data_IF_313376362451
#
_entry.id   IF_313376362451
#
_cell.length_a   1.000
_cell.length_b   1.000
_cell.length_c   1.000
_cell.angle_alpha   90.00
_cell.angle_beta   90.00
_cell.angle_gamma   90.00
#
_symmetry.space_group_name_H-M   'P 1'
#
loop_
_entity.id
_entity.type
_entity.pdbx_description
1 polymer ?
#
# COMPACT_ATOMS: atom_id res chain seq x y z
N UNK A 1 -22.94 -15.32 0.05
CA UNK A 1 -21.80 -16.23 -0.71
C UNK A 1 -20.69 -16.76 0.09
N UNK A 2 -20.19 -17.82 -0.23
CA UNK A 2 -19.00 -18.24 1.01
C UNK A 2 -18.07 -17.77 0.36
N UNK A 3 -17.15 -16.96 0.63
CA UNK A 3 -15.93 -16.71 0.21
C UNK A 3 -14.36 -16.91 0.87
N UNK A 4 -13.43 -17.31 0.46
CA UNK A 4 -12.40 -18.20 0.92
C UNK A 4 -11.35 -16.91 -0.04
N UNK A 5 -11.01 -15.80 1.00
CA UNK A 5 -9.86 -14.55 0.39
C UNK A 5 -8.58 -15.20 0.90
N UNK A 6 -7.57 -15.26 -0.10
CA UNK A 6 -6.26 -15.50 0.43
C UNK A 6 -5.31 -14.26 -0.17
N UNK A 7 -5.04 -13.60 0.96
CA UNK A 7 -4.19 -12.71 1.15
C UNK A 7 -3.29 -13.23 2.75
N UNK A 8 -1.73 -13.06 2.00
CA UNK A 8 -0.39 -13.79 2.76
C UNK A 8 -0.11 -12.59 3.77
N UNK A 9 -0.38 -11.17 3.32
CA UNK A 9 -0.06 -10.06 4.55
C UNK A 9 -1.18 -9.45 4.79
N UNK A 10 -2.78 -9.98 4.68
CA UNK A 10 -3.38 -9.59 5.37
C UNK A 10 -3.72 -9.15 6.96
N UNK A 11 -3.41 -7.93 7.08
CA UNK A 11 -3.53 -7.30 8.43
C UNK A 11 -4.66 -6.98 9.42
N UNK A 12 -4.65 -6.97 10.30
CA UNK A 12 -5.72 -5.73 11.72
C UNK A 12 -5.34 -4.65 11.13
N UNK A 13 -6.73 -3.51 11.08
CA UNK A 13 -6.36 -2.31 11.00
C UNK A 13 -5.88 -1.61 12.43
N UNK A 14 -5.80 -2.35 13.61
CA UNK A 14 -5.17 -1.78 14.65
C UNK A 14 -3.94 -2.21 14.78
N UNK A 15 -3.05 -3.48 13.51
CA UNK A 15 -1.14 -3.63 13.49
C UNK A 15 -0.59 -2.46 12.24
N UNK A 16 -1.56 -1.37 11.83
CA UNK A 16 -1.14 -0.55 10.90
C UNK A 16 -0.46 -1.02 9.60
N UNK A 17 -1.13 -2.33 9.17
CA UNK A 17 -0.62 -3.00 7.74
C UNK A 17 -1.69 -2.77 6.71
N UNK A 18 -1.70 -3.39 5.58
CA UNK A 18 -2.44 -3.83 4.69
C UNK A 18 -3.99 -4.11 5.30
N UNK A 19 -4.81 -3.35 5.83
CA UNK A 19 -6.36 -3.79 6.24
C UNK A 19 -7.24 -3.79 4.74
N UNK A 20 -6.93 -4.26 3.77
CA UNK A 20 -7.92 -3.87 2.65
C UNK A 20 -8.68 -5.44 2.77
N UNK A 21 -8.18 -6.36 3.00
CA UNK A 21 -8.84 -7.40 3.45
C UNK A 21 -9.57 -7.50 3.90
N UNK A 22 -9.53 -6.84 5.50
CA UNK A 22 -10.56 -7.23 6.52
C UNK A 22 -11.58 -6.16 5.96
N UNK A 23 -11.25 -5.13 5.35
CA UNK A 23 -12.24 -3.78 5.36
C UNK A 23 -13.39 -4.50 3.98
N UNK A 24 -13.15 -5.11 2.67
CA UNK A 24 -13.73 -5.84 1.64
C UNK A 24 -14.50 -7.26 2.83
N UNK A 25 -14.05 -7.77 3.90
CA UNK A 25 -14.99 -8.69 4.01
C UNK A 25 -15.59 -8.39 5.20
N UNK A 26 -15.65 -7.38 5.74
CA UNK A 26 -16.51 -6.57 6.74
C UNK A 26 -17.79 -5.86 5.89
N UNK A 27 -17.68 -5.17 4.98
CA UNK A 27 -18.21 -4.76 3.66
C UNK A 27 -18.96 -5.74 3.08
N UNK A 28 -18.63 -7.00 2.82
CA UNK A 28 -19.21 -7.85 2.50
C UNK A 28 -20.42 -8.88 3.31
N UNK A 29 -19.62 -9.02 4.39
CA UNK A 29 -20.10 -9.52 5.61
C UNK A 29 -21.48 -9.08 5.64
N UNK A 30 -21.66 -7.43 5.82
CA UNK A 30 -23.15 -7.01 6.12
C UNK A 30 -23.73 -7.10 4.55
N UNK A 31 -23.44 -7.19 3.52
CA UNK A 31 -24.86 -8.13 2.92
C UNK A 31 -24.87 -9.37 2.77
N UNK A 32 -24.51 -9.70 3.70
CA UNK A 32 -24.94 -11.29 4.12
C UNK A 32 -24.30 -12.22 3.35
N UNK A 33 -22.71 -11.68 3.34
CA UNK A 33 -21.88 -13.40 2.90
C UNK A 33 -21.07 -13.52 3.85
N UNK A 34 -20.23 -14.62 3.69
CA UNK A 34 -19.69 -15.14 5.10
C UNK A 34 -18.11 -15.11 4.71
N UNK A 35 -17.08 -14.66 5.02
CA UNK A 35 -15.88 -14.38 4.41
C UNK A 35 -14.46 -14.82 5.66
N UNK A 36 -13.83 -15.69 4.92
CA UNK A 36 -13.03 -16.56 5.64
C UNK A 36 -11.57 -15.58 5.01
N UNK A 37 -10.84 -15.02 5.92
CA UNK A 37 -9.15 -14.56 5.44
C UNK A 37 -8.27 -15.73 5.49
N UNK A 38 -7.70 -16.12 4.65
CA UNK A 38 -6.35 -17.11 4.82
C UNK A 38 -5.42 -16.15 4.51
N UNK A 39 -4.24 -16.24 5.67
CA UNK A 39 -3.07 -15.19 6.21
C UNK A 39 -1.94 -16.14 6.55
N UNK A 40 -0.70 -15.59 6.15
CA UNK A 40 0.23 -15.98 7.84
C UNK A 40 0.03 -15.97 8.88
N UNK A 41 -0.05 -17.14 9.86
CA UNK A 41 0.13 -16.88 10.97
C UNK A 41 1.72 -16.43 11.83
N UNK A 42 1.66 -15.64 12.46
CA UNK A 42 2.60 -15.15 13.47
C UNK A 42 3.67 -16.30 14.26
N UNK A 43 4.68 -16.78 13.83
CA UNK A 43 5.82 -17.28 14.64
C UNK A 43 5.43 -18.81 14.80
N UNK A 44 4.18 -19.25 14.20
CA UNK A 44 3.55 -20.78 14.93
C UNK A 44 5.18 -21.90 14.87
N UNK A 45 5.19 -22.86 15.94
CA UNK A 45 6.13 -24.07 15.90
C UNK A 45 5.36 -24.76 15.25
N UNK A 46 4.24 -25.06 14.92
CA UNK A 46 3.40 -25.94 14.83
C UNK A 46 3.60 -27.01 13.64
N UNK A 47 3.98 -28.58 13.49
CA UNK A 47 3.72 -28.93 12.14
C UNK A 47 3.13 -28.76 10.88
N UNK A 48 3.56 -29.35 9.96
CA UNK A 48 2.62 -28.68 8.23
C UNK A 48 1.80 -29.28 8.67
N UNK A 49 0.66 -28.43 8.42
CA UNK A 49 -0.71 -28.96 8.11
C UNK A 49 -1.11 -27.84 9.07
N UNK A 50 -1.35 -27.73 10.47
CA UNK A 50 -2.25 -26.93 11.16
C UNK A 50 -2.51 -25.34 10.92
N UNK A 51 -4.01 -25.53 10.65
CA UNK A 51 -4.72 -24.02 10.33
C UNK A 51 -5.04 -24.08 11.60
N UNK A 52 -4.81 -22.82 12.20
CA UNK A 52 -5.57 -21.53 13.52
C UNK A 52 -6.43 -21.25 13.13
N UNK A 53 -8.01 -21.14 13.48
CA UNK A 53 -8.70 -20.03 13.33
C UNK A 53 -8.96 -19.18 14.32
N UNK A 54 -9.19 -18.10 13.92
CA UNK A 54 -8.91 -17.22 14.91
C UNK A 54 -10.08 -15.95 14.82
N UNK A 55 -10.38 -15.42 15.13
CA UNK A 55 -11.68 -14.61 15.11
C UNK A 55 -11.05 -12.54 15.57
N UNK A 56 -11.02 -12.02 14.27
CA UNK A 56 -10.52 -10.55 15.07
C UNK A 56 -10.96 -9.10 14.26
N UNK A 57 -11.69 -8.72 14.90
CA UNK A 57 -12.57 -7.58 14.24
C UNK A 57 -13.93 -7.60 14.05
N UNK A 58 -14.53 -8.98 14.07
CA UNK A 58 -15.48 -9.22 13.41
C UNK A 58 -15.28 -10.33 12.00
N UNK A 59 -13.95 -10.33 12.08
CA UNK A 59 -13.64 -11.27 10.53
C UNK A 59 -12.96 -12.64 10.74
N UNK A 60 -13.32 -13.71 10.27
CA UNK A 60 -12.86 -15.24 10.58
C UNK A 60 -11.30 -15.17 9.76
N UNK A 61 -10.11 -15.41 9.97
CA UNK A 61 -8.96 -15.98 9.54
C UNK A 61 -8.54 -17.13 10.02
N UNK A 62 -8.54 -17.52 8.70
CA UNK A 62 -7.07 -18.87 8.51
C UNK A 62 -6.18 -18.83 8.80
N UNK A 63 -5.09 -19.11 9.87
CA UNK A 63 -3.91 -18.88 9.61
C UNK A 63 -2.95 -20.06 9.39
N UNK A 64 -1.90 -19.80 8.28
CA UNK A 64 -1.33 -20.49 8.11
C UNK A 64 0.41 -20.39 8.72
N UNK A 65 0.81 -21.25 9.33
CA UNK A 65 1.97 -21.16 10.22
C UNK A 65 3.16 -20.65 8.83
N UNK A 66 3.79 -19.31 9.29
CA UNK A 66 4.46 -19.00 7.74
C UNK A 66 5.70 -18.01 8.76
N UNK A 67 6.83 -18.26 8.47
CA UNK A 67 7.78 -17.09 9.31
C UNK A 67 7.08 -15.94 9.15
N UNK A 68 7.42 -14.97 9.93
CA UNK A 68 6.85 -13.33 9.68
C UNK A 68 8.14 -12.87 8.37
N UNK A 69 7.53 -12.12 7.57
CA UNK A 69 8.63 -11.44 7.23
C UNK A 69 9.55 -10.68 7.45
N UNK A 70 10.79 -11.50 6.97
CA UNK A 70 12.50 -11.64 7.65
C UNK A 70 13.02 -9.75 7.20
N UNK A 71 13.67 -9.35 7.79
CA UNK A 71 14.49 -8.09 7.36
C UNK A 71 15.04 -8.55 5.86
N UNK A 72 14.99 -7.85 5.03
CA UNK A 72 15.45 -7.81 4.04
C UNK A 72 14.94 -8.78 2.52
N UNK A 73 15.01 -8.61 1.37
CA UNK A 73 14.71 -9.22 0.50
C UNK A 73 14.68 -10.77 0.68
N UNK A 74 15.44 -11.38 1.49
CA UNK A 74 15.64 -13.19 1.59
C UNK A 74 14.66 -13.52 2.70
N UNK A 75 14.12 -12.59 3.55
CA UNK A 75 13.03 -12.63 4.36
C UNK A 75 12.24 -12.64 3.96
N UNK A 76 11.33 -11.59 2.86
CA UNK A 76 10.52 -11.79 2.46
C UNK A 76 9.79 -12.61 1.32
N UNK A 77 11.14 -13.15 0.52
CA UNK A 77 10.99 -14.65 -0.11
C UNK A 77 10.36 -15.65 0.49
N UNK A 78 11.76 -15.94 1.45
CA UNK A 78 11.28 -17.23 2.39
C UNK A 78 9.77 -17.77 3.03
N UNK A 79 9.70 -16.36 3.60
CA UNK A 79 8.14 -16.24 3.66
C UNK A 79 6.51 -16.81 2.87
N UNK A 80 7.17 -15.94 1.55
CA UNK A 80 6.51 -16.39 1.18
C UNK A 80 6.36 -17.76 0.54
N UNK A 81 7.25 -18.04 0.15
CA UNK A 81 7.60 -19.59 -0.49
C UNK A 81 7.04 -20.85 0.67
N UNK A 82 7.08 -20.37 2.09
CA UNK A 82 6.80 -21.58 2.90
C UNK A 82 5.20 -21.07 2.76
N UNK A 83 4.77 -19.84 2.84
CA UNK A 83 2.96 -19.88 2.98
C UNK A 83 2.39 -20.59 1.89
N UNK A 84 2.88 -20.01 0.67
CA UNK A 84 2.65 -21.02 -1.11
C UNK A 84 2.32 -22.09 -0.80
N UNK A 85 3.88 -22.79 -0.28
CA UNK A 85 3.82 -24.29 0.01
C UNK A 85 2.38 -24.69 1.00
N UNK A 86 2.05 -24.41 2.20
CA UNK A 86 1.10 -25.03 3.24
C UNK A 86 0.17 -24.51 2.33
N UNK A 87 -0.24 -23.53 1.61
CA UNK A 87 -1.43 -23.15 1.00
C UNK A 87 -2.05 -24.15 0.18
N UNK A 88 -0.89 -24.84 -0.36
CA UNK A 88 -0.96 -25.47 -1.51
C UNK A 88 -1.63 -27.01 -1.21
N UNK A 89 -0.58 -27.62 0.27
CA UNK A 89 -0.94 -28.59 0.94
C UNK A 89 -2.19 -28.48 2.00
N UNK A 90 -2.73 -27.59 2.22
CA UNK A 90 -4.30 -27.25 3.22
C UNK A 90 -5.09 -27.07 1.98
N UNK A 91 -5.26 -26.90 0.47
CA UNK A 91 -5.99 -26.66 -0.57
C UNK A 91 -7.18 -27.88 -0.10
N UNK A 92 -7.22 -29.35 -0.03
CA UNK A 92 -8.19 -30.15 0.31
C UNK A 92 -9.14 -29.78 1.76
N UNK A 93 -8.04 -29.70 2.73
CA UNK A 93 -8.93 -29.33 3.69
C UNK A 93 -9.25 -27.90 4.34
N UNK A 94 -9.11 -26.89 3.85
CA UNK A 94 -9.81 -25.78 3.05
C UNK A 94 -11.23 -25.55 2.33
N UNK A 95 -10.73 -26.24 1.39
CA UNK A 95 -12.37 -26.97 0.29
C UNK A 95 -12.95 -27.28 1.22
N UNK A 96 -12.99 -28.53 1.85
CA UNK A 96 -13.61 -29.90 2.94
C UNK A 96 -14.73 -28.68 3.88
N UNK A 97 -13.80 -27.69 4.73
CA UNK A 97 -14.00 -27.20 5.87
C UNK A 97 -14.63 -26.09 5.80
N UNK A 98 -14.22 -24.94 4.91
CA UNK A 98 -14.81 -23.51 4.37
C UNK A 98 -16.20 -23.73 3.35
N UNK A 99 -15.74 -24.74 2.54
CA UNK A 99 -16.67 -25.02 1.56
C UNK A 99 -17.34 -23.63 0.69
N UNK A 100 -15.93 -23.05 -0.17
CA UNK A 100 -16.26 -21.47 -0.24
C UNK A 100 -17.19 -22.25 -1.86
N UNK A 101 -17.81 -20.72 -2.28
CA UNK A 101 -18.75 -20.87 -3.37
C UNK A 101 -17.50 -19.97 -4.44
N UNK A 102 -16.61 -19.52 -4.00
CA UNK A 102 -15.60 -18.29 -4.55
C UNK A 102 -14.44 -18.06 -3.60
N UNK A 103 -13.37 -18.60 -4.23
CA UNK A 103 -11.87 -18.08 -3.78
C UNK A 103 -11.45 -16.84 -4.70
N UNK A 104 -10.90 -15.92 -3.62
CA UNK A 104 -9.93 -15.27 -4.18
C UNK A 104 -8.60 -15.03 -3.83
N UNK A 105 -7.71 -14.61 -4.95
CA UNK A 105 -6.12 -14.74 -4.65
C UNK A 105 -6.06 -13.22 -4.66
N UNK A 106 -5.36 -13.11 -3.32
CA UNK A 106 -5.16 -11.52 -3.42
C UNK A 106 -3.99 -10.88 -2.65
N UNK A 107 -3.11 -12.18 -2.65
CA UNK A 107 -1.56 -12.22 -1.94
C UNK A 107 -0.71 -10.58 -2.51
N UNK A 108 -1.23 -10.39 -3.45
CA UNK A 108 -0.09 -8.96 -4.50
C UNK A 108 0.62 -9.53 -5.34
N UNK A 109 1.04 -10.63 -5.42
CA UNK A 109 1.90 -11.47 -6.48
C UNK A 109 0.98 -13.24 -7.18
N UNK A 110 1.00 -13.73 -8.52
CA UNK A 110 0.54 -14.25 -9.04
C UNK A 110 0.46 -15.85 -8.45
N UNK A 111 1.40 -15.99 -7.95
CA UNK A 111 1.78 -17.57 -7.69
C UNK A 111 0.73 -18.13 -6.48
N UNK A 112 0.18 -17.43 -5.96
CA UNK A 112 -1.06 -17.60 -4.50
C UNK A 112 -2.34 -18.18 -5.67
N UNK A 113 -2.83 -17.85 -6.72
CA UNK A 113 -3.65 -18.19 -8.03
C UNK A 113 -3.21 -19.61 -7.82
N UNK A 114 -2.41 -20.20 -8.59
CA UNK A 114 -2.51 -21.67 -8.42
C UNK A 114 -2.68 -22.34 -7.05
N UNK A 115 -2.69 -21.67 -5.89
CA UNK A 115 -3.03 -22.58 -4.57
C UNK A 115 -4.88 -21.96 -4.89
N UNK A 116 -4.84 -20.81 -5.36
CA UNK A 116 -6.14 -20.57 -5.19
C UNK A 116 -6.99 -21.12 -6.25
N UNK A 117 -6.97 -21.54 -6.98
CA UNK A 117 -7.71 -22.67 -7.86
C UNK A 117 -7.45 -24.22 -8.24
N UNK A 118 -6.67 -24.43 -7.00
CA UNK A 118 -6.18 -25.71 -6.60
C UNK A 118 -7.66 -26.10 -5.41
N UNK A 119 -7.64 -24.89 -4.35
CA UNK A 119 -9.06 -25.12 -3.22
C UNK A 119 -9.89 -25.07 -4.15
N UNK A 120 -10.35 -24.22 -5.16
CA UNK A 120 -11.64 -24.16 -6.22
C UNK A 120 -12.28 -25.30 -6.59
N UNK A 121 -11.01 -25.83 -7.30
CA UNK A 121 -11.47 -27.09 -8.14
C UNK A 121 -11.68 -27.94 -7.33
N UNK A 122 -11.52 -28.26 -6.01
CA UNK A 122 -11.96 -28.98 -4.83
C UNK A 122 -12.75 -29.09 -4.34
N UNK A 123 -13.18 -27.58 -4.36
CA UNK A 123 -14.78 -27.31 -3.73
C UNK A 123 -15.46 -27.00 -4.72
N UNK A 124 -15.69 -26.99 -6.18
CA UNK A 124 -16.76 -26.75 -6.89
C UNK A 124 -16.61 -24.91 -7.46
N UNK A 125 -15.72 -24.17 -6.48
CA UNK A 125 -15.77 -22.95 -6.29
C UNK A 125 -15.81 -21.99 -7.89
N UNK A 126 -16.04 -20.93 -8.01
CA UNK A 126 -15.66 -19.70 -9.08
C UNK A 126 -13.74 -19.05 -8.17
N UNK A 127 -13.18 -19.20 -9.52
CA UNK A 127 -11.73 -18.24 -8.98
C UNK A 127 -11.44 -16.40 -9.23
N UNK A 128 -11.19 -15.57 -8.68
CA UNK A 128 -10.92 -14.76 -8.67
C UNK A 128 -9.25 -14.30 -8.40
N UNK A 129 -8.97 -13.36 -9.26
CA UNK A 129 -7.48 -12.93 -8.70
C UNK A 129 -7.20 -11.03 -9.07
N UNK A 130 -6.71 -10.59 -7.76
CA UNK A 130 -6.39 -9.38 -7.61
C UNK A 130 -5.26 -8.83 -8.43
N UNK A 131 -5.20 -8.13 -9.37
CA UNK A 131 -4.25 -7.28 -9.94
C UNK A 131 -3.67 -6.38 -9.04
N UNK A 132 -3.44 -6.24 -8.06
CA UNK A 132 -2.32 -4.92 -7.52
C UNK A 132 -1.38 -4.49 -7.22
N UNK A 133 -0.07 -4.73 -8.40
CA UNK A 133 1.14 -4.93 -8.66
C UNK A 133 1.55 -5.24 -10.10
N UNK A 134 1.84 -4.68 -10.92
CA UNK A 134 2.84 -4.93 -12.00
C UNK A 134 3.91 -6.16 -12.14
N UNK A 135 3.54 -7.43 -11.43
CA UNK A 135 4.32 -8.28 -10.58
C UNK A 135 5.46 -8.48 -11.40
N UNK A 136 5.59 -8.72 -12.42
CA UNK A 136 7.29 -8.84 -12.88
C UNK A 136 8.05 -7.97 -13.44
N UNK A 137 7.46 -6.73 -13.27
CA UNK A 137 8.21 -5.14 -13.22
C UNK A 137 8.69 -4.85 -11.96
N UNK A 138 7.76 -5.06 -11.25
CA UNK A 138 7.65 -4.84 -9.69
C UNK A 138 8.69 -6.08 -9.15
N UNK A 139 8.61 -7.09 -9.38
CA UNK A 139 9.70 -8.28 -8.67
C UNK A 139 10.89 -8.30 -9.12
N UNK A 140 11.35 -7.47 -10.49
CA UNK A 140 12.65 -7.11 -11.22
C UNK A 140 13.29 -5.81 -10.12
N UNK A 141 12.17 -5.17 -9.91
CA UNK A 141 13.02 -3.50 -9.07
C UNK A 141 13.13 -4.27 -7.71
N UNK A 142 12.22 -4.92 -7.08
CA UNK A 142 12.72 -5.51 -5.70
C UNK A 142 13.80 -6.11 -5.27
N UNK A 143 13.83 -7.00 -6.25
CA UNK A 143 14.76 -8.34 -6.43
C UNK A 143 15.98 -8.26 -7.48
N UNK A 144 16.51 -6.90 -7.55
CA UNK A 144 17.28 -7.12 -8.50
C UNK A 144 18.64 -7.20 -8.64
N UNK A 145 19.10 -8.04 -7.39
CA UNK A 145 20.70 -8.44 -6.99
C UNK A 145 19.93 -10.18 -7.50
N UNK A 146 18.80 -10.58 -7.39
CA UNK A 146 18.68 -12.28 -7.43
C UNK A 146 17.50 -11.98 -9.01
N UNK A 147 17.44 -11.28 -9.84
CA UNK A 147 17.11 -11.20 -11.23
C UNK A 147 17.67 -12.70 -12.45
N UNK A 148 17.42 -13.37 -12.08
CA UNK A 148 17.50 -14.43 -13.29
C UNK A 148 16.49 -14.26 -14.02
N UNK A 149 17.33 -14.76 -15.56
CA UNK A 149 16.40 -15.14 -16.48
C UNK A 149 14.95 -16.44 -15.95
N UNK A 150 15.05 -17.15 -15.26
CA UNK A 150 14.60 -17.78 -15.16
C UNK A 150 12.89 -17.30 -14.09
N UNK A 151 13.89 -16.61 -12.48
CA UNK A 151 12.59 -16.13 -11.77
C UNK A 151 11.75 -15.32 -12.75
N UNK A 152 12.40 -14.46 -14.32
CA UNK A 152 11.33 -13.64 -14.70
C UNK A 152 10.36 -14.17 -15.54
N UNK A 153 10.76 -15.94 -16.19
CA UNK A 153 10.34 -16.56 -16.86
C UNK A 153 9.05 -17.09 -16.00
N UNK A 154 9.11 -17.52 -15.34
CA UNK A 154 8.00 -17.90 -13.98
C UNK A 154 7.22 -16.77 -13.34
N UNK A 155 7.72 -15.65 -12.95
CA UNK A 155 7.22 -14.98 -12.71
C UNK A 155 6.01 -14.13 -13.91
N UNK A 156 6.26 -14.23 -15.17
CA UNK A 156 5.90 -13.55 -16.30
C UNK A 156 4.49 -14.92 -16.63
N UNK A 157 4.86 -16.36 -16.78
CA UNK A 157 4.28 -17.36 -16.76
C UNK A 157 2.84 -17.33 -15.69
N UNK A 158 3.19 -17.17 -14.58
CA UNK A 158 2.10 -16.98 -13.33
C UNK A 158 1.47 -15.99 -13.88
N UNK A 159 2.02 -14.71 -13.59
CA UNK A 159 0.95 -13.78 -14.25
C UNK A 159 0.10 -13.97 -15.85
N UNK A 160 0.53 -14.80 -16.66
CA UNK A 160 0.26 -15.06 -17.57
C UNK A 160 -1.17 -15.91 -17.13
N UNK A 161 -0.97 -16.74 -16.49
CA UNK A 161 -1.75 -17.82 -15.93
C UNK A 161 -2.80 -17.21 -15.22
N UNK A 162 -2.50 -16.92 -14.37
CA UNK A 162 -3.37 -15.96 -13.42
C UNK A 162 -4.60 -15.33 -13.81
N UNK A 163 -3.89 -14.46 -14.96
CA UNK A 163 -5.01 -13.69 -15.68
C UNK A 163 -5.98 -14.10 -17.03
N UNK A 164 -5.24 -15.43 -17.50
CA UNK A 164 -6.45 -16.49 -18.32
C UNK A 164 -7.16 -17.13 -17.59
N UNK A 165 -6.99 -17.83 -16.65
CA UNK A 165 -7.60 -18.37 -15.96
C UNK A 165 -8.59 -17.98 -14.60
N UNK A 166 -8.48 -17.08 -14.17
CA UNK A 166 -9.35 -16.21 -13.48
C UNK A 166 -10.68 -16.45 -13.75
N UNK A 167 -11.79 -16.62 -13.48
CA UNK A 167 -13.24 -16.31 -13.94
C UNK A 167 -13.51 -14.60 -14.06
N UNK A 168 -12.33 -14.15 -12.51
CA UNK A 168 -12.64 -12.44 -12.78
C UNK A 168 -11.56 -12.02 -12.28
N UNK A 169 -10.71 -10.88 -13.50
CA UNK A 169 -9.10 -10.70 -12.42
C UNK A 169 -10.05 -9.08 -12.29
N UNK A 170 -9.56 -8.76 -10.67
CA UNK A 170 -10.15 -7.37 -9.92
C UNK A 170 -8.93 -6.68 -10.35
N UNK A 171 -8.61 -5.68 -11.20
CA UNK A 171 -7.50 -4.83 -10.87
C UNK A 171 -7.61 -3.64 -9.83
N UNK A 172 -6.62 -3.63 -9.17
CA UNK A 172 -6.23 -1.73 -8.23
C UNK A 172 -5.26 -1.20 -8.82
N UNK A 173 -4.56 -1.56 -9.76
CA UNK A 173 -3.41 -0.97 -10.70
C UNK A 173 -5.21 0.14 -11.51
N UNK A 174 -4.19 1.58 -11.78
CA UNK A 174 -5.14 2.54 -12.18
C UNK A 174 -5.83 2.22 -13.91
N UNK A 175 -4.35 1.51 -14.48
CA UNK A 175 -4.28 0.91 -15.57
C UNK A 175 -4.47 -0.05 -15.68
N UNK A 176 -5.19 -0.46 -15.23
CA UNK A 176 -5.10 -2.47 -15.10
C UNK A 176 -5.43 -3.00 -16.58
N UNK A 177 -6.25 -1.94 -17.35
CA UNK A 177 -6.47 -3.01 -18.88
C UNK A 177 -5.44 -2.64 -20.03
N UNK A 178 -4.95 -1.74 -19.62
CA UNK A 178 -3.31 -0.93 -20.35
C UNK A 178 -2.45 -2.69 -19.82
N UNK A 179 -2.26 -2.47 -18.72
CA UNK A 179 -0.92 -3.67 -18.66
C UNK A 179 -1.97 -5.09 -18.73
N UNK A 180 -3.04 -5.51 -18.99
CA UNK A 180 -2.95 -6.77 -19.99
C UNK A 180 -2.68 -6.43 -20.90
N UNK A 181 -3.36 -5.23 -22.12
CA UNK A 181 -3.17 -5.40 -23.21
C UNK A 181 -2.00 -5.42 -23.81
N UNK A 182 -0.67 -5.08 -23.07
CA UNK A 182 0.59 -4.71 -23.68
C UNK A 182 1.42 -5.94 -23.20
N UNK A 183 1.01 -6.66 -22.48
CA UNK A 183 1.28 -8.08 -22.13
C UNK A 183 0.40 -9.38 -23.18
N UNK A 184 -0.18 -8.74 -23.96
CA UNK A 184 -1.18 -9.72 -24.89
C UNK A 184 -2.21 -10.71 -24.18
N UNK A 185 -2.80 -10.28 -22.82
CA UNK A 185 -3.38 -10.81 -21.92
C UNK A 185 -4.75 -10.75 -22.11
N UNK A 186 -5.79 -11.35 -22.29
CA UNK A 186 -7.07 -10.71 -22.49
C UNK A 186 -7.54 -11.90 -21.21
N UNK A 187 -8.15 -11.04 -20.02
CA UNK A 187 -9.33 -11.59 -19.22
C UNK A 187 -10.40 -12.09 -19.47
N UNK A 188 -10.71 -13.38 -19.11
CA UNK A 188 -12.58 -13.22 -19.12
C UNK A 188 -13.18 -12.51 -18.80
N UNK A 189 -13.17 -11.90 -17.60
CA UNK A 189 -13.65 -10.76 -17.16
C UNK A 189 -12.72 -10.28 -16.57
N UNK A 190 -12.94 -8.78 -16.78
CA UNK A 190 -11.67 -7.50 -16.11
C UNK A 190 -12.14 -6.21 -15.67
N UNK A 191 -12.09 -6.10 -14.39
CA UNK A 191 -12.83 -4.72 -13.71
C UNK A 191 -11.71 -3.83 -12.63
N UNK A 192 -11.93 -2.53 -12.83
CA UNK A 192 -10.82 -1.64 -12.36
C UNK A 192 -11.29 -0.96 -10.94
N UNK A 193 -10.98 -1.24 -10.05
CA UNK A 193 -11.43 -0.72 -8.87
C UNK A 193 -10.81 0.31 -8.04
N UNK A 194 -11.12 1.12 -7.40
CA UNK A 194 -10.03 1.87 -6.83
C UNK A 194 -9.35 1.37 -5.36
N UNK A 195 -8.64 1.56 -4.70
CA UNK A 195 -7.88 1.44 -3.85
C UNK A 195 -8.96 1.83 -2.56
N UNK A 196 -9.78 1.04 -1.54
CA UNK A 196 -10.11 1.28 -0.54
C UNK A 196 -9.50 1.89 0.78
N UNK A 197 -9.90 3.44 1.29
CA UNK A 197 -9.03 3.73 1.96
C UNK A 197 -9.24 3.14 3.08
N UNK A 198 -7.51 3.37 3.74
CA UNK A 198 -8.02 2.24 5.41
C UNK A 198 -8.25 3.29 6.10
N UNK A 199 -8.54 3.02 7.90
CA UNK A 199 -9.01 3.45 8.64
C UNK A 199 -8.18 4.72 9.23
N UNK A 200 -8.88 5.29 9.26
CA UNK A 200 -7.70 6.51 9.78
C UNK A 200 -7.64 6.62 11.09
N UNK A 201 -6.57 6.44 11.66
CA UNK A 201 -5.86 6.61 12.72
C UNK A 201 -6.44 7.90 13.80
N UNK A 202 -6.62 7.76 15.05
CA UNK A 202 -6.80 8.56 16.19
C UNK A 202 -5.38 9.40 16.12
N UNK A 203 -5.55 10.59 16.14
CA UNK A 203 -4.03 11.68 16.75
C UNK A 203 -4.22 11.13 18.01
N UNK A 204 -2.70 10.97 17.83
CA UNK A 204 -2.02 10.73 19.57
C UNK A 204 -1.10 11.86 20.17
N UNK A 205 -1.14 12.41 21.40
CA UNK A 205 -0.01 13.15 21.30
C UNK A 205 1.07 12.82 20.81
N UNK A 206 2.34 13.82 20.52
CA UNK A 206 3.62 13.33 19.99
C UNK A 206 4.48 13.58 21.37
N UNK A 207 6.00 12.83 21.28
CA UNK A 207 6.55 13.19 22.56
C UNK A 207 6.62 14.20 22.79
N UNK A 208 6.83 14.81 24.32
CA UNK A 208 7.66 16.16 24.60
C UNK A 208 8.58 17.08 23.85
N UNK A 209 9.60 15.97 23.74
CA UNK A 209 10.73 16.07 23.31
C UNK A 209 10.68 16.91 21.63
N UNK A 210 9.75 15.68 21.01
CA UNK A 210 9.45 16.15 19.52
C UNK A 210 8.58 17.21 19.51
N UNK A 211 7.98 17.54 19.99
CA UNK A 211 6.62 18.56 20.21
C UNK A 211 7.38 19.79 20.51
N UNK A 212 8.25 20.06 21.26
CA UNK A 212 8.92 21.23 21.74
C UNK A 212 9.87 21.50 20.47
N UNK A 213 10.41 20.32 20.18
CA UNK A 213 11.70 20.68 19.27
C UNK A 213 10.49 21.14 17.73
N UNK A 214 9.39 20.64 17.18
CA UNK A 214 8.70 20.95 16.09
C UNK A 214 7.67 22.40 16.29
N UNK A 215 7.54 22.81 17.73
CA UNK A 215 7.03 23.71 17.91
C UNK A 215 8.12 25.23 17.32
N UNK A 216 9.48 24.73 18.14
CA UNK A 216 10.75 25.42 17.88
C UNK A 216 10.73 25.79 16.40
N UNK A 217 10.81 25.06 15.79
CA UNK A 217 10.87 25.25 14.44
C UNK A 217 9.96 25.95 13.44
N UNK A 218 8.24 25.99 14.07
CA UNK A 218 7.14 26.46 13.28
C UNK A 218 7.34 27.80 13.82
N UNK A 219 8.01 28.22 15.07
CA UNK A 219 8.16 30.05 15.17
C UNK A 219 9.45 30.00 14.25
N UNK A 220 9.98 30.00 13.77
CA UNK A 220 11.31 30.10 13.21
C UNK A 220 11.16 29.92 11.44
N UNK A 221 10.13 29.34 11.09
CA UNK A 221 9.76 29.16 9.45
C UNK A 221 8.17 28.59 9.18
N UNK A 222 7.22 29.49 8.63
CA UNK A 222 5.96 29.80 8.46
C UNK A 222 5.44 28.49 8.19
N UNK A 223 6.51 27.79 6.74
CA UNK A 223 6.24 26.39 6.17
C UNK A 223 6.74 25.47 6.55
N UNK A 224 5.81 24.88 7.44
CA UNK A 224 6.04 23.31 7.70
C UNK A 224 5.74 22.20 6.53
N UNK A 225 6.61 21.56 6.10
CA UNK A 225 6.50 19.68 5.71
C UNK A 225 7.03 19.06 6.29
N UNK A 226 5.50 18.07 6.28
CA UNK A 226 5.67 16.79 7.12
C UNK A 226 5.62 14.97 6.50
N UNK A 227 6.90 14.11 6.67
CA UNK A 227 7.43 12.87 6.41
C UNK A 227 7.26 12.35 7.51
N UNK A 228 6.54 11.42 8.09
CA UNK A 228 6.56 10.12 8.74
C UNK A 228 6.67 8.85 8.28
N UNK A 229 7.73 8.09 7.98
CA UNK A 229 7.27 6.54 7.59
C UNK A 229 9.27 6.19 7.39
N UNK A 230 9.31 4.82 6.87
CA UNK A 230 10.28 4.13 6.50
C UNK A 230 11.57 5.40 5.68
N UNK A 231 12.83 5.89 6.39
CA UNK A 231 13.34 5.97 5.87
C UNK A 231 14.26 4.96 4.55
N UNK A 232 13.92 5.05 3.67
CA UNK A 232 14.30 3.86 3.37
C UNK A 232 14.70 4.76 1.42
N UNK A 233 15.44 4.14 0.41
CA UNK A 233 16.35 4.93 -1.31
C UNK A 233 14.90 5.13 -1.40
N UNK A 234 13.69 4.02 -1.73
CA UNK A 234 12.38 3.86 -2.36
C UNK A 234 11.92 5.01 -1.65
N UNK A 235 11.51 5.30 -0.90
CA UNK A 235 10.76 6.85 -0.06
C UNK A 235 11.37 8.50 -0.32
N UNK A 236 12.52 8.06 -1.04
CA UNK A 236 13.50 9.31 -1.56
C UNK A 236 13.64 10.75 -0.31
N UNK A 237 13.89 9.97 1.18
CA UNK A 237 13.39 10.76 2.38
C UNK A 237 14.63 12.01 1.91
N UNK A 238 15.86 11.72 1.12
CA UNK A 238 16.90 12.30 1.03
C UNK A 238 16.51 13.63 0.10
N UNK A 239 15.52 13.22 -1.34
CA UNK A 239 15.63 14.70 -1.76
C UNK A 239 14.31 15.39 -1.29
N UNK A 240 14.13 15.16 -0.47
CA UNK A 240 12.99 15.54 0.63
C UNK A 240 14.09 17.12 1.58
N UNK A 241 15.25 16.36 2.14
CA UNK A 241 15.77 17.14 3.30
C UNK A 241 16.41 18.17 2.40
N UNK A 242 17.53 17.79 0.91
CA UNK A 242 18.11 18.14 0.64
C UNK A 242 17.11 19.68 -0.51
N UNK A 243 15.90 19.52 -0.98
CA UNK A 243 15.23 20.37 -1.53
C UNK A 243 15.15 21.37 -0.04
N UNK A 244 14.33 21.15 0.45
CA UNK A 244 14.14 21.87 1.81
C UNK A 244 15.34 22.54 2.53
N UNK A 245 16.56 21.88 3.14
CA UNK A 245 18.05 22.47 3.45
C UNK A 245 18.03 23.60 2.60
N UNK A 246 18.02 24.07 1.47
CA UNK A 246 18.32 24.92 0.62
C UNK A 246 17.12 25.96 0.70
N UNK A 247 15.88 25.67 1.30
CA UNK A 247 15.26 26.75 1.05
C UNK A 247 14.27 27.69 2.59
N UNK A 248 15.51 27.45 3.95
CA UNK A 248 15.43 28.16 5.03
C UNK A 248 14.94 29.46 4.56
N UNK A 249 15.84 30.29 4.09
CA UNK A 249 15.72 31.60 4.01
C UNK A 249 13.94 31.82 3.05
N UNK A 250 13.64 31.23 2.40
CA UNK A 250 12.41 30.98 1.97
C UNK A 250 11.38 30.90 3.16
N UNK A 251 11.51 30.34 4.59
CA UNK A 251 10.75 30.29 5.69
C UNK A 251 10.10 28.78 5.28
N UNK A 252 10.86 27.91 5.26
CA UNK A 252 10.70 26.60 4.75
C UNK A 252 11.26 25.88 5.85
N UNK A 253 11.01 24.62 5.90
CA UNK A 253 10.90 23.84 6.91
C UNK A 253 10.52 22.40 7.38
N UNK A 254 10.89 21.42 7.20
CA UNK A 254 10.94 19.76 7.54
C UNK A 254 10.92 19.13 8.53
N UNK A 255 10.39 18.44 9.02
CA UNK A 255 10.23 17.32 9.59
C UNK A 255 10.04 15.90 9.21
N UNK A 256 11.09 15.21 9.72
CA UNK A 256 11.10 14.00 8.60
C UNK A 256 11.53 12.66 10.01
N UNK A 257 10.36 12.09 10.13
CA UNK A 257 10.12 11.08 11.14
C UNK A 257 10.05 9.85 10.55
N UNK A 258 11.37 8.87 11.02
CA UNK A 258 11.25 7.58 10.58
C UNK A 258 12.47 6.80 11.51
N UNK A 259 12.27 5.37 10.70
CA UNK A 259 13.46 4.58 11.00
C UNK A 259 13.82 4.10 9.83
N UNK A 260 15.28 3.57 9.13
CA UNK A 260 15.37 3.02 8.16
C UNK A 260 16.83 3.03 7.86
N UNK A 261 17.12 1.81 6.74
CA UNK A 261 18.72 2.00 6.36
C UNK A 261 19.52 3.77 5.77
N UNK A 262 18.62 4.78 5.88
CA UNK A 262 18.85 5.96 5.26
C UNK A 262 18.80 7.05 6.09
N UNK A 263 19.15 6.73 7.47
CA UNK A 263 18.95 7.50 8.76
C UNK A 263 20.09 7.96 8.90
N UNK A 264 21.04 7.63 9.10
CA UNK A 264 22.54 7.95 9.55
C UNK A 264 22.88 8.80 8.12
N UNK A 265 22.42 8.67 6.61
CA UNK A 265 23.07 9.22 5.83
C UNK A 265 22.40 10.89 6.43
N UNK A 266 20.91 10.46 6.38
CA UNK A 266 20.54 11.96 6.25
C UNK A 266 21.02 12.42 7.42
N UNK A 267 21.20 12.19 8.69
CA UNK A 267 21.64 12.91 10.11
C UNK A 267 23.10 13.85 9.60
N UNK A 268 24.00 12.51 8.44
CA UNK A 268 25.18 13.22 7.84
C UNK A 268 25.09 14.21 7.21
N UNK A 269 24.04 14.65 6.13
CA UNK A 269 23.65 15.28 5.27
C UNK A 269 23.36 16.18 5.98
N UNK A 270 22.29 16.25 6.83
CA UNK A 270 21.84 17.48 7.72
C UNK A 270 23.18 18.53 8.49
N UNK A 271 23.90 17.59 8.79
CA UNK A 271 24.66 18.16 9.78
C UNK A 271 25.98 18.66 8.77
N UNK A 272 26.07 18.21 7.72
CA UNK A 272 27.29 18.80 6.69
C UNK A 272 26.94 19.74 6.29
N UNK A 273 25.65 19.99 5.56
CA UNK A 273 25.17 21.09 5.48
C UNK A 273 24.49 22.23 6.35
N UNK A 274 24.76 21.97 7.22
CA UNK A 274 24.16 23.45 8.53
C UNK A 274 22.98 23.70 7.81
N UNK A 275 22.01 22.13 7.84
CA UNK A 275 20.48 22.59 7.36
C UNK A 275 19.17 22.47 9.10
N UNK A 276 19.72 23.84 9.70
CA UNK A 276 18.79 24.07 10.60
C UNK A 276 17.23 23.68 10.59
N UNK A 277 17.09 24.31 9.29
CA UNK A 277 15.22 23.89 8.53
C UNK A 277 14.91 22.39 8.28
N UNK A 278 15.70 21.59 8.44
CA UNK A 278 15.32 20.29 8.59
C UNK A 278 15.44 19.34 10.17
N UNK A 279 14.52 18.91 10.69
CA UNK A 279 14.54 18.18 11.82
C UNK A 279 14.12 17.23 11.30
N UNK A 280 14.79 16.27 12.20
CA UNK A 280 15.25 14.37 12.26
C UNK A 280 14.88 13.70 13.35
N UNK A 281 13.65 13.03 13.41
CA UNK A 281 13.31 12.24 14.52
C UNK A 281 13.17 11.22 14.46
N UNK A 282 12.80 10.42 15.47
CA UNK A 282 12.58 8.80 15.19
C UNK A 282 11.01 8.40 14.92
N UNK A 283 10.94 6.92 14.57
CA UNK A 283 9.82 6.58 14.08
C UNK A 283 8.45 6.55 14.93
N UNK A 284 7.62 7.19 14.24
CA UNK A 284 6.30 7.53 15.35
C UNK A 284 5.00 6.00 15.03
N UNK A 285 4.52 6.26 16.18
CA UNK A 285 3.21 5.19 15.83
C UNK A 285 2.00 5.97 14.74
N UNK A 286 1.43 5.78 14.29
CA UNK A 286 0.25 5.56 13.24
C UNK A 286 -0.57 6.99 13.95
N UNK A 287 -1.11 7.23 15.20
CA UNK A 287 -1.56 8.24 15.56
C UNK A 287 -0.65 9.70 15.78
N UNK A 288 0.75 9.06 16.23
CA UNK A 288 1.43 10.26 16.34
C UNK A 288 2.13 10.87 14.77
N UNK A 289 2.46 10.48 14.06
CA UNK A 289 2.13 10.76 12.53
C UNK A 289 0.94 11.35 12.58
N UNK A 290 -0.25 10.82 12.49
CA UNK A 290 -1.43 11.96 12.42
C UNK A 290 -1.43 13.02 12.96
N UNK A 291 -0.73 13.56 14.32
CA UNK A 291 -0.63 14.38 14.73
C UNK A 291 0.35 15.66 13.89
N UNK A 292 1.23 14.62 13.79
CA UNK A 292 2.66 15.50 13.01
C UNK A 292 1.92 15.84 11.98
N UNK A 293 0.72 15.20 10.79
CA UNK A 293 0.44 15.53 9.88
C UNK A 293 -0.45 17.03 9.96
N UNK A 294 -1.12 16.92 10.78
CA UNK A 294 -2.05 17.92 11.16
C UNK A 294 -1.88 18.89 11.32
N UNK A 295 -0.66 19.42 12.38
CA UNK A 295 0.14 20.44 12.35
C UNK A 295 1.02 20.70 11.31
N UNK A 296 1.11 20.06 9.76
CA UNK A 296 2.05 20.64 8.70
C UNK A 296 1.22 21.28 7.96
N UNK A 297 1.69 21.86 6.70
CA UNK A 297 0.89 22.90 5.77
C UNK A 297 1.06 22.22 4.50
N UNK A 298 1.60 20.98 4.51
CA UNK A 298 2.01 20.36 3.44
C UNK A 298 2.80 18.98 3.76
N UNK A 299 2.58 18.12 3.05
CA UNK A 299 2.61 16.69 3.05
C UNK A 299 3.73 15.96 2.41
N UNK A 300 5.02 15.31 2.70
CA UNK A 300 5.39 14.70 1.49
C UNK A 300 5.38 12.94 1.08
N UNK A 301 4.99 12.51 -0.34
CA UNK A 301 5.41 11.31 -0.24
C UNK A 301 6.14 10.91 -1.69
N UNK A 302 7.20 10.44 -1.47
CA UNK A 302 8.79 10.01 -2.04
C UNK A 302 8.10 8.45 -2.42
N UNK A 303 8.30 8.12 -3.92
CA UNK A 303 8.59 6.91 -4.02
C UNK A 303 9.13 6.35 -5.30
N UNK A 304 10.12 5.90 -5.82
CA UNK A 304 10.71 5.47 -6.43
C UNK A 304 10.76 4.18 -7.37
N UNK A 305 9.52 3.90 -7.87
CA UNK A 305 8.89 2.69 -8.30
C UNK A 305 9.17 2.98 -9.45
N UNK A 306 9.51 2.28 -10.17
CA UNK A 306 9.41 2.95 -11.70
C UNK A 306 8.59 1.94 -12.49
N UNK A 307 8.37 0.47 -12.12
CA UNK A 307 7.45 -0.47 -12.50
C UNK A 307 6.10 0.50 -12.35
N UNK A 308 5.53 1.48 -11.29
CA UNK A 308 4.20 2.19 -11.24
C UNK A 308 4.00 3.27 -13.16
N UNK A 309 5.00 3.41 -13.22
CA UNK A 309 5.26 5.07 -14.06
C UNK A 309 3.88 4.64 -15.02
N UNK A 310 4.07 3.60 -15.75
CA UNK A 310 2.92 3.11 -16.75
C UNK A 310 1.49 2.64 -16.45
N UNK A 311 1.31 1.86 -15.09
CA UNK A 311 -0.13 1.62 -14.92
C UNK A 311 -0.72 2.18 -13.59
N UNK A 312 -0.13 2.68 -12.96
CA UNK A 312 0.00 3.11 -11.77
C UNK A 312 0.41 2.35 -10.62
N UNK A 313 0.36 1.86 -9.65
CA UNK A 313 0.02 1.12 -8.17
C UNK A 313 -0.52 1.48 -7.18
N UNK A 314 -0.33 0.22 -6.52
CA UNK A 314 -1.02 0.04 -5.29
C UNK A 314 -0.81 1.26 -3.81
N UNK A 315 -0.92 1.94 -3.29
CA UNK A 315 -0.61 3.04 -2.83
C UNK A 315 -1.50 3.33 -1.67
N UNK A 316 -1.31 2.11 -0.32
CA UNK A 316 -2.54 2.95 0.55
C UNK A 316 -1.38 3.78 1.50
N UNK A 317 -0.33 4.08 1.44
CA UNK A 317 0.09 4.83 2.32
C UNK A 317 0.00 6.36 1.86
N UNK A 318 -0.35 6.44 0.73
CA UNK A 318 -0.93 7.67 0.06
C UNK A 318 -1.79 8.26 0.71
N UNK A 319 -3.10 7.58 0.50
CA UNK A 319 -4.30 7.55 1.00
C UNK A 319 -4.07 7.78 2.66
N UNK A 320 -3.32 7.57 3.29
CA UNK A 320 -3.13 7.80 4.56
C UNK A 320 -2.82 9.05 4.69
N UNK A 321 -2.38 9.22 3.30
CA UNK A 321 -1.62 10.97 3.93
C UNK A 321 -3.25 11.67 3.30
N UNK A 322 -4.16 11.64 2.44
CA UNK A 322 -5.03 12.19 2.33
C UNK A 322 -6.10 12.27 3.12
N UNK A 323 -5.96 11.64 4.16
CA UNK A 323 -7.00 11.32 5.45
C UNK A 323 -6.55 12.59 6.22
N UNK A 324 -5.21 13.45 5.91
CA UNK A 324 -5.15 14.32 6.50
C UNK A 324 -5.82 15.76 6.32
N UNK A 325 -6.81 15.92 5.23
CA UNK A 325 -7.03 17.11 4.63
C UNK A 325 -6.40 18.05 4.18
N UNK A 326 -4.48 17.81 3.86
CA UNK A 326 -3.52 18.69 3.67
C UNK A 326 -3.52 18.45 2.18
N UNK A 327 -2.47 19.51 1.57
CA UNK A 327 -1.97 19.49 0.51
C UNK A 327 -1.04 18.21 0.25
N UNK A 328 -0.34 17.59 -0.92
CA UNK A 328 0.55 16.51 -0.60
C UNK A 328 1.83 17.05 -2.03
N UNK A 329 2.99 16.90 -1.78
CA UNK A 329 4.12 17.18 -2.95
C UNK A 329 4.09 15.61 -3.06
N UNK A 330 4.00 14.97 -4.27
CA UNK A 330 4.46 13.74 -4.38
C UNK A 330 5.46 13.42 -5.74
N UNK A 331 6.67 12.96 -5.04
CA UNK A 331 7.90 12.93 -6.24
C UNK A 331 8.08 11.35 -5.86
N UNK A 332 7.18 10.67 -7.63
CA UNK A 332 7.29 9.41 -7.48
C UNK A 332 7.00 9.61 -9.32
N UNK A 333 7.38 8.28 -10.34
CA UNK A 333 7.03 8.48 -11.37
C UNK A 333 6.16 8.52 -12.29
N UNK A 334 5.00 8.19 -11.65
CA UNK A 334 3.46 7.61 -11.78
C UNK A 334 2.81 8.86 -11.92
N UNK A 335 1.93 9.57 -12.76
CA UNK A 335 1.43 10.19 -12.67
C UNK A 335 -0.25 9.56 -12.62
N UNK A 336 -0.30 8.35 -12.16
CA UNK A 336 -1.54 7.82 -11.61
C UNK A 336 -1.57 7.22 -10.16
N UNK A 337 -0.98 8.42 -9.61
CA UNK A 337 -1.41 7.97 -8.24
C UNK A 337 -2.97 8.96 -7.28
N UNK A 338 -3.31 8.30 -6.40
CA UNK A 338 -4.39 8.35 -6.19
C UNK A 338 -4.67 10.02 -5.70
N UNK A 339 -3.82 10.47 -5.09
CA UNK A 339 -3.54 11.94 -4.71
C UNK A 339 -3.44 13.16 -6.17
N UNK A 340 -2.94 12.46 -6.97
CA UNK A 340 -2.93 13.44 -8.10
C UNK A 340 -4.65 13.39 -9.45
N UNK A 341 -4.90 12.39 -9.13
CA UNK A 341 -6.32 12.20 -9.81
C UNK A 341 -6.98 12.87 -8.66
N UNK A 342 -7.14 12.92 -8.01
CA UNK A 342 -7.85 13.35 -6.57
C UNK A 342 -7.58 14.98 -7.08
N UNK A 343 -6.98 15.66 -7.57
CA UNK A 343 -6.34 16.84 -7.42
C UNK A 343 -6.06 17.46 -6.42
N UNK A 344 -5.80 16.81 -5.41
CA UNK A 344 -5.04 17.16 -4.27
C UNK A 344 -3.80 16.99 -3.97
N UNK A 345 -2.71 16.92 -5.05
CA UNK A 345 -0.90 16.77 -4.98
C UNK A 345 -0.55 18.11 -5.85
N UNK A 346 0.49 18.20 -5.75
CA UNK A 346 1.42 18.85 -6.47
C UNK A 346 2.33 17.61 -6.97
N UNK A 347 2.47 17.50 -8.49
CA UNK A 347 3.72 16.28 -8.43
C UNK A 347 4.88 17.17 -9.08
N UNK A 348 6.13 16.08 -8.44
CA UNK A 348 7.08 16.76 -8.39
C UNK A 348 7.71 14.82 -9.30
N UNK A 349 9.24 15.70 -10.10
CA UNK A 349 10.32 15.03 -10.90
C UNK A 349 10.59 14.31 -9.41
N UNK A 350 11.03 13.02 -9.33
CA UNK A 350 11.86 12.29 -8.50
C UNK A 350 13.44 12.35 -8.32
N UNK A 351 13.58 13.79 -8.40
CA UNK A 351 15.26 14.72 -7.92
C UNK A 351 14.75 15.53 -7.35
N UNK A 352 16.07 15.72 -6.58
CA UNK A 352 16.01 17.10 -5.65
C UNK A 352 15.61 18.49 -6.08
N UNK A 353 16.31 19.07 -7.39
CA UNK A 353 15.28 19.48 -8.09
C UNK A 353 13.79 19.63 -8.83
N UNK A 354 13.12 18.50 -8.57
CA UNK A 354 12.15 18.68 -9.10
C UNK A 354 11.27 19.23 -7.81
N UNK A 355 11.61 18.55 -6.71
CA UNK A 355 11.01 18.90 -5.55
C UNK A 355 11.28 20.40 -5.26
N UNK A 356 12.28 20.79 -4.86
CA UNK A 356 12.15 22.17 -5.09
C UNK A 356 11.00 23.13 -6.06
N UNK A 357 11.28 22.77 -7.40
CA UNK A 357 10.56 23.45 -8.08
C UNK A 357 8.87 23.30 -7.08
N UNK A 358 8.42 22.02 -7.19
CA UNK A 358 7.38 21.42 -7.01
C UNK A 358 7.32 22.37 -5.34
N UNK A 359 8.08 22.53 -4.57
CA UNK A 359 8.07 23.48 -3.51
C UNK A 359 7.75 25.18 -3.44
N UNK A 360 8.57 25.34 -4.57
CA UNK A 360 7.93 27.13 -5.27
C UNK A 360 6.48 26.97 -5.63
N UNK A 361 6.74 26.08 -6.75
CA UNK A 361 4.76 26.71 -6.27
C UNK A 361 3.87 26.15 -5.61
N UNK A 362 4.18 25.36 -4.62
CA UNK A 362 3.64 25.73 -3.41
C UNK A 362 3.56 26.62 -2.98
N UNK A 363 4.26 27.06 -2.47
CA UNK A 363 4.49 28.63 -1.70
C UNK A 363 3.78 30.26 -2.64
N UNK A 364 3.90 29.70 -3.55
CA UNK A 364 3.01 30.66 -4.31
C UNK A 364 1.49 31.10 -4.97
N UNK A 365 0.74 29.70 -3.90
CA UNK A 365 -0.50 29.51 -4.19
C UNK A 365 -1.29 30.38 -2.86
N UNK A 366 -2.26 30.61 -3.11
CA UNK A 366 -2.81 31.00 -2.41
C UNK A 366 -3.54 30.54 -0.89
N UNK A 367 -4.00 31.08 0.17
CA UNK A 367 -4.28 30.29 1.49
C UNK A 367 -5.78 29.35 0.79
N UNK A 368 -6.86 30.02 -0.28
CA UNK A 368 -7.64 29.40 -0.53
C UNK A 368 -7.16 27.95 -1.57
N UNK A 369 -6.48 28.18 -2.30
CA UNK A 369 -6.02 27.42 -3.21
C UNK A 369 -5.21 25.70 -2.48
N UNK A 370 -4.81 26.49 -1.52
CA UNK A 370 -3.65 25.16 -0.64
C UNK A 370 -5.28 24.29 0.44
N UNK A 371 -6.28 25.45 0.56
CA UNK A 371 -7.55 24.47 1.14
C UNK A 371 -8.29 24.07 0.47
N UNK A 372 -8.33 24.24 -1.02
CA UNK A 372 -9.00 23.40 -2.05
C UNK A 372 -8.34 22.13 -2.47
N UNK A 373 -7.32 22.06 -2.84
CA UNK A 373 -6.15 21.16 -2.28
C UNK A 373 -6.67 20.05 -1.39
N UNK A 374 -6.61 20.53 0.08
CA UNK A 374 -6.77 19.66 1.23
C UNK A 374 -8.14 19.00 1.22
N UNK A 375 -9.39 19.98 0.56
CA UNK A 375 -10.92 19.99 0.42
C UNK A 375 -11.40 18.44 -0.57
N UNK A 376 -10.34 18.02 -1.50
CA UNK A 376 -10.46 17.46 -2.81
C UNK A 376 -9.81 16.11 -2.05
N UNK A 377 -8.59 15.67 -1.16
CA UNK A 377 -8.53 14.60 -0.58
C UNK A 377 -9.91 14.40 0.28
N UNK A 378 -10.55 14.97 1.20
CA UNK A 378 -11.35 14.63 1.96
C UNK A 378 -12.58 14.04 0.81
N UNK A 379 -12.92 14.83 -0.34
CA UNK A 379 -13.96 13.97 -1.46
C UNK A 379 -13.97 12.83 -2.28
N UNK A 380 -12.45 12.65 -2.26
CA UNK A 380 -11.99 11.23 -2.94
C UNK A 380 -12.27 10.08 -2.27
N UNK A 381 -11.44 10.41 -0.43
CA UNK A 381 -12.17 9.01 0.35
C UNK A 381 -13.39 9.16 0.62
N UNK A 382 -14.38 9.94 0.86
CA UNK A 382 -15.72 9.61 0.87
C UNK A 382 -16.54 8.96 -0.50
N UNK A 383 -16.06 9.19 -1.73
CA UNK A 383 -16.55 8.77 -2.40
C UNK A 383 -15.80 7.71 -3.44
N UNK A 384 -14.68 8.23 -4.12
CA UNK A 384 -14.06 7.26 -4.71
C UNK A 384 -13.05 6.08 -3.88
N UNK A 385 -12.69 6.64 -3.09
CA UNK A 385 -12.00 5.51 -2.12
C UNK A 385 -12.66 5.07 -0.66
N UNK A 386 -14.18 5.79 -0.60
CA UNK A 386 -14.73 4.90 0.58
C UNK A 386 -14.78 3.30 0.47
N UNK A 387 -14.73 2.69 1.49
CA UNK A 387 -14.31 1.33 1.73
C UNK A 387 -15.19 0.68 1.02
N UNK A 388 -16.54 1.05 1.86
CA UNK A 388 -17.49 0.11 2.03
C UNK A 388 -18.19 0.23 0.67
N UNK A 389 -17.97 1.38 -0.35
CA UNK A 389 -18.43 1.70 -1.60
C UNK A 389 -17.57 0.83 -2.85
N UNK A 390 -16.39 1.11 -2.25
CA UNK A 390 -15.36 0.07 -3.09
C UNK A 390 -15.71 -1.40 -2.94
N UNK A 391 -15.95 -2.46 -1.48
CA UNK A 391 -17.00 -2.93 -1.17
C UNK A 391 -18.12 -3.62 -2.08
N UNK A 392 -19.12 -2.92 -1.90
CA UNK A 392 -20.53 -2.58 -2.57
C UNK A 392 -19.84 -3.26 -4.47
N UNK A 393 -19.07 -2.61 -5.08
CA UNK A 393 -18.93 -2.19 -6.12
C UNK A 393 -18.19 -3.62 -6.66
N UNK A 394 -17.51 -3.84 -5.48
CA UNK A 394 -16.66 -5.34 -5.85
C UNK A 394 -17.37 -6.18 -6.20
N UNK A 395 -18.33 -6.17 -5.07
CA UNK A 395 -19.31 -7.34 -4.76
C UNK A 395 -20.41 -7.93 -5.67
N UNK A 396 -20.65 -6.47 -6.38
CA UNK A 396 -21.93 -6.18 -7.71
C UNK A 396 -20.78 -7.23 -8.86
N UNK A 397 -19.72 -7.00 -8.92
CA UNK A 397 -19.24 -7.81 -10.09
C UNK A 397 -18.57 -9.08 -9.43
N UNK A 398 -18.61 -9.68 -8.30
CA UNK A 398 -18.54 -11.12 -8.07
C UNK A 398 -20.30 -11.70 -8.34
N UNK A 399 -21.32 -11.17 -8.23
CA UNK A 399 -22.55 -11.71 -8.23
C UNK A 399 -22.43 -12.05 -10.17
N UNK A 400 -22.32 -11.43 -10.47
CA UNK A 400 -22.22 -11.42 -12.29
C UNK A 400 -21.51 -13.09 -12.36
N UNK A 401 -21.00 -13.12 -11.84
CA UNK A 401 -19.92 -14.89 -11.78
C UNK A 401 -21.48 -15.89 -12.55
N UNK A 402 -22.69 -15.74 -11.65
CA UNK A 402 -23.13 -16.86 -11.75
C UNK A 402 -24.46 -16.46 -12.87
N UNK A 403 -24.83 -15.14 -13.33
CA UNK A 403 -24.83 -14.62 -14.41
C UNK A 403 -24.83 -14.28 -15.81
#
# INVERSE_FOLDING_TARGET
MKILYIDHHAALPSSGGDCRAVQLAQGWQQCGDTVTIVAAGEGSRTPCGDMEETHAEGVTFCRLSAPPPGRGVDGSRKSMQVFLKKLYVSAPALAERYRPELVIAAGGYPYDFFCAQRTAKLAGAKTVFELREPWPEWQRERYAEDDSRLNRCIADYAMGYALRNADLTVSFLPRGEDYCRDRGQQPARLITLPAPAPPAAQPKPLKEEDAAAIHALREKYPTLIAYAGPLTARRLPVLLAGAVGRMGEQGVAAVIAGNGGYKQLLRRTVRENGWENVLLTDGMTEGRQRTLYLTADLLYYGDDRRCDARYGGYAPFLLRLMQNGKPILTATHSSENAALRAGTALSADATQQGVGQALERFLALTGEEKAALGAAADEALQTTHAAGQVARDYRSALLRLWV
#
